data_IF_466768221119
#
_entry.id   IF_466768221119
#
_cell.length_a   1.000
_cell.length_b   1.000
_cell.length_c   1.000
_cell.angle_alpha   90.00
_cell.angle_beta   90.00
_cell.angle_gamma   90.00
#
_symmetry.space_group_name_H-M   'P 1'
#
loop_
_entity.id
_entity.type
_entity.pdbx_description
1 polymer ?
#
# COMPACT_ATOMS: atom_id res chain seq x y z
N UNK A 1 2.60 47.20 23.33
CA UNK A 1 2.85 47.20 22.52
C UNK A 1 3.99 45.61 22.31
N UNK A 2 5.24 46.34 22.75
CA UNK A 2 6.07 45.36 22.67
C UNK A 2 6.01 44.06 23.21
N UNK A 3 5.67 43.83 24.33
CA UNK A 3 5.31 42.59 24.71
C UNK A 3 4.63 41.28 24.02
N UNK A 4 3.83 42.12 23.03
CA UNK A 4 3.03 41.02 21.89
C UNK A 4 4.44 41.17 21.23
N UNK A 5 5.09 42.00 20.57
CA UNK A 5 6.24 41.59 19.57
C UNK A 5 6.82 40.13 19.78
N UNK A 6 7.32 40.49 21.78
CA UNK A 6 8.48 39.82 22.04
C UNK A 6 8.09 38.35 21.99
N UNK A 7 6.57 38.11 22.52
CA UNK A 7 6.20 36.80 22.26
C UNK A 7 5.89 36.52 21.09
N UNK A 8 5.47 37.13 19.74
CA UNK A 8 5.41 36.60 18.56
C UNK A 8 6.80 36.20 18.23
N UNK A 9 7.70 36.86 18.00
CA UNK A 9 9.52 36.62 17.76
C UNK A 9 9.84 35.37 19.00
N UNK A 10 9.45 34.68 20.30
CA UNK A 10 9.79 33.81 20.47
C UNK A 10 9.23 32.43 20.17
N UNK A 11 7.58 32.91 19.84
CA UNK A 11 6.97 31.68 19.10
C UNK A 11 7.75 31.21 17.92
N UNK A 12 7.85 32.65 17.14
CA UNK A 12 9.03 32.72 15.77
C UNK A 12 9.64 31.52 15.78
N UNK A 13 10.99 32.22 16.46
CA UNK A 13 12.10 31.36 16.62
C UNK A 13 12.16 29.82 17.11
N UNK A 14 11.13 29.49 17.89
CA UNK A 14 10.65 27.95 18.78
C UNK A 14 10.34 27.68 17.24
N UNK A 15 9.54 28.28 16.79
CA UNK A 15 8.68 27.71 15.49
C UNK A 15 9.92 27.42 14.19
N UNK A 16 10.96 28.30 14.46
CA UNK A 16 11.88 27.86 13.08
C UNK A 16 13.12 26.96 14.17
N UNK A 17 13.27 26.78 14.97
CA UNK A 17 14.36 26.04 16.00
C UNK A 17 13.79 24.43 15.86
N UNK A 18 12.40 24.47 15.62
CA UNK A 18 11.95 22.85 16.05
C UNK A 18 11.37 22.53 14.00
N UNK A 19 10.68 23.52 13.12
CA UNK A 19 10.72 23.32 11.58
C UNK A 19 12.00 22.81 10.82
N UNK A 20 13.34 23.84 11.43
CA UNK A 20 14.25 22.84 10.52
C UNK A 20 14.97 21.71 10.54
N UNK A 21 15.37 21.18 11.90
CA UNK A 21 15.84 20.18 12.19
C UNK A 21 14.11 19.01 12.13
N UNK A 22 13.44 19.23 11.90
CA UNK A 22 12.13 18.43 11.77
C UNK A 22 12.03 18.10 9.95
N UNK A 23 11.94 18.99 9.04
CA UNK A 23 12.08 19.10 7.52
C UNK A 23 13.04 18.51 7.33
N UNK A 24 14.49 18.53 7.49
CA UNK A 24 15.49 18.01 7.47
C UNK A 24 15.66 16.43 8.18
N UNK A 25 15.18 16.08 8.56
CA UNK A 25 15.16 14.36 9.75
C UNK A 25 13.93 13.81 8.39
N UNK A 26 12.77 14.37 8.22
CA UNK A 26 12.13 13.68 7.19
C UNK A 26 12.54 13.46 5.66
N UNK A 27 13.48 14.77 5.43
CA UNK A 27 14.09 14.78 4.01
C UNK A 27 15.02 13.60 3.86
N UNK A 28 15.89 13.16 5.40
CA UNK A 28 16.52 12.02 5.06
C UNK A 28 16.29 10.83 5.58
N UNK A 29 15.08 10.58 6.58
CA UNK A 29 14.31 9.37 6.50
C UNK A 29 13.65 9.03 5.44
N UNK A 30 13.14 9.77 4.39
CA UNK A 30 12.79 10.29 2.85
C UNK A 30 13.39 9.51 2.46
N UNK A 31 15.06 9.78 2.23
CA UNK A 31 15.90 9.79 1.24
C UNK A 31 16.91 7.73 1.66
N UNK A 32 16.88 7.61 2.47
CA UNK A 32 17.06 6.32 3.09
C UNK A 32 15.90 5.54 2.92
N UNK A 33 14.99 5.66 2.81
CA UNK A 33 13.66 4.89 2.62
C UNK A 33 13.77 4.88 0.85
N UNK A 34 13.81 5.68 0.60
CA UNK A 34 14.21 5.84 -1.34
C UNK A 34 15.34 4.63 -1.69
N UNK A 35 16.69 5.33 -0.88
CA UNK A 35 17.42 4.04 -0.63
C UNK A 35 17.70 2.71 -0.63
N UNK A 36 16.76 2.41 0.22
CA UNK A 36 16.56 0.99 0.77
C UNK A 36 15.44 0.44 -0.30
N UNK A 37 14.48 1.15 -0.44
CA UNK A 37 13.17 0.40 -1.26
C UNK A 37 13.46 0.33 -2.79
N UNK A 38 14.03 1.28 -3.15
CA UNK A 38 14.31 1.76 -4.74
C UNK A 38 13.12 2.48 -5.19
N UNK A 39 11.97 2.97 -4.18
CA UNK A 39 11.06 3.80 -4.50
C UNK A 39 11.44 5.27 -4.93
N UNK A 40 10.93 6.20 -5.14
CA UNK A 40 11.02 7.68 -5.35
C UNK A 40 10.05 7.97 -5.38
N UNK A 41 10.26 9.73 -4.16
CA UNK A 41 9.43 10.48 -3.78
C UNK A 41 9.36 11.73 -4.05
N UNK A 42 8.66 12.22 -4.74
CA UNK A 42 8.38 13.27 -5.80
C UNK A 42 7.52 14.14 -4.79
N UNK A 43 7.32 15.46 -4.55
CA UNK A 43 6.72 16.45 -3.56
C UNK A 43 6.61 17.64 -3.83
N UNK A 44 5.94 18.67 -3.45
CA UNK A 44 5.46 20.07 -3.11
C UNK A 44 5.60 20.45 -1.53
N UNK A 45 7.02 20.73 -1.09
CA UNK A 45 6.69 21.26 0.68
C UNK A 45 5.69 22.08 0.85
N UNK A 46 4.65 22.16 1.64
CA UNK A 46 3.62 23.12 1.55
C UNK A 46 4.11 24.20 3.46
N UNK A 47 3.91 23.31 4.07
CA UNK A 47 3.94 23.86 5.50
C UNK A 47 4.94 22.98 6.61
N UNK A 48 5.50 22.99 7.14
CA UNK A 48 6.33 22.33 8.66
C UNK A 48 5.86 23.10 9.52
N UNK A 49 5.00 22.43 11.04
CA UNK A 49 4.91 23.12 12.06
C UNK A 49 5.13 22.12 13.01
N UNK A 50 4.82 22.70 14.53
CA UNK A 50 4.54 21.88 15.37
C UNK A 50 3.23 20.92 15.45
N UNK A 51 2.58 21.26 14.52
CA UNK A 51 1.29 20.24 14.40
C UNK A 51 1.29 19.67 13.21
N UNK A 52 2.82 19.69 12.70
CA UNK A 52 2.92 18.30 11.40
C UNK A 52 3.55 18.80 10.40
N UNK A 53 3.68 18.37 9.50
CA UNK A 53 4.22 18.34 7.99
C UNK A 53 2.96 18.12 6.94
N UNK A 54 3.19 18.92 5.89
CA UNK A 54 2.14 19.17 4.68
C UNK A 54 3.38 19.21 3.47
N UNK A 55 2.15 18.09 2.41
CA UNK A 55 2.89 18.43 1.20
C UNK A 55 1.89 18.33 0.06
N UNK A 56 2.33 18.87 -0.79
CA UNK A 56 1.39 19.29 -1.77
C UNK A 56 2.21 18.00 -3.27
N UNK A 57 1.05 17.79 -3.83
CA UNK A 57 1.74 17.02 -5.53
C UNK A 57 2.75 15.51 -5.23
N UNK A 58 2.23 15.40 -4.22
CA UNK A 58 3.19 14.12 -3.42
C UNK A 58 2.98 12.62 -4.51
N UNK A 59 3.50 12.53 -5.12
CA UNK A 59 4.03 11.37 -6.33
C UNK A 59 5.30 10.09 -5.55
N UNK A 60 4.61 8.93 -5.44
CA UNK A 60 5.52 7.90 -5.17
C UNK A 60 5.81 6.62 -6.50
N UNK A 61 6.64 6.67 -6.61
CA UNK A 61 7.11 5.63 -8.23
C UNK A 61 7.81 4.40 -7.34
N UNK A 62 7.58 3.11 -7.32
CA UNK A 62 8.52 2.48 -7.13
C UNK A 62 9.35 2.09 -8.15
N UNK A 63 10.36 1.40 -7.50
CA UNK A 63 11.22 0.65 -8.71
C UNK A 63 10.41 -0.22 -9.74
N UNK A 64 9.34 -1.44 -9.52
CA UNK A 64 8.59 -2.03 -10.23
C UNK A 64 7.74 -1.61 -11.13
N UNK A 65 7.55 0.56 -11.27
CA UNK A 65 7.07 1.27 -12.43
C UNK A 65 5.46 1.82 -11.56
N UNK A 66 4.93 1.08 -10.31
CA UNK A 66 3.93 1.32 -9.17
C UNK A 66 3.75 2.76 -9.36
N UNK A 67 2.89 3.18 -9.56
CA UNK A 67 2.61 5.17 -9.06
C UNK A 67 1.51 5.24 -8.64
N UNK A 68 1.83 5.91 -7.25
CA UNK A 68 0.90 6.65 -6.71
C UNK A 68 0.66 8.11 -6.49
N UNK A 69 -0.21 8.85 -6.83
CA UNK A 69 -0.50 10.21 -6.66
C UNK A 69 -1.59 11.12 -5.52
N UNK A 70 -1.00 11.62 -5.19
CA UNK A 70 -1.82 12.22 -3.95
C UNK A 70 -1.54 13.68 -4.12
N UNK A 71 -3.04 14.79 -4.11
CA UNK A 71 -3.06 16.30 -4.62
C UNK A 71 -2.45 16.92 -2.79
N UNK A 72 -3.00 16.05 -1.70
CA UNK A 72 -2.22 16.80 -0.31
C UNK A 72 -1.91 15.29 0.85
N UNK A 73 -0.68 15.67 1.09
CA UNK A 73 -0.21 14.64 2.10
C UNK A 73 0.03 15.05 3.46
N UNK A 74 -0.27 14.46 4.54
CA UNK A 74 -0.21 15.44 5.55
C UNK A 74 0.35 14.54 6.65
N UNK A 75 1.36 14.57 7.79
CA UNK A 75 2.07 13.89 8.71
C UNK A 75 1.78 14.47 10.09
N UNK A 76 1.16 13.88 11.40
CA UNK A 76 0.75 15.16 12.49
C UNK A 76 1.30 13.98 13.74
N UNK A 77 1.81 14.96 14.58
CA UNK A 77 1.68 14.19 15.83
C UNK A 77 0.48 14.32 16.70
N UNK A 78 -0.06 13.28 17.26
CA UNK A 78 -1.62 12.64 18.34
C UNK A 78 -1.08 12.58 19.24
N UNK A 79 -1.76 12.86 20.40
CA UNK A 79 -2.46 12.50 21.92
C UNK A 79 -1.08 11.01 22.08
N UNK A 80 -1.60 10.16 21.30
CA UNK A 80 -1.30 8.55 21.32
C UNK A 80 -0.34 8.44 20.30
N UNK A 81 0.59 8.90 19.66
CA UNK A 81 1.23 8.62 18.60
C UNK A 81 1.28 9.42 17.31
N UNK A 82 1.23 9.00 16.16
CA UNK A 82 1.37 9.43 15.05
C UNK A 82 -0.15 9.14 14.40
N UNK A 83 -0.25 10.08 13.38
CA UNK A 83 -0.95 9.90 11.78
C UNK A 83 -0.90 10.45 10.91
N UNK A 84 -0.92 9.71 9.64
CA UNK A 84 -0.98 10.74 8.13
C UNK A 84 -1.80 10.43 7.58
N UNK A 85 -1.92 11.21 6.53
CA UNK A 85 -3.47 11.82 5.58
C UNK A 85 -3.09 11.63 4.21
N UNK A 86 -3.24 11.37 3.05
CA UNK A 86 -3.30 11.28 1.85
C UNK A 86 -4.58 11.26 1.24
N UNK A 87 -4.67 12.63 0.58
CA UNK A 87 -5.89 12.78 -0.75
C UNK A 87 -5.39 12.53 -2.21
N UNK A 88 -6.48 11.85 -3.10
CA UNK A 88 -6.32 12.06 -4.12
C UNK A 88 -7.97 12.55 -4.49
N UNK A 89 -8.37 13.59 -5.14
CA UNK A 89 -9.54 14.20 -5.41
C UNK A 89 -10.89 13.89 -4.19
N UNK A 90 -11.27 13.19 -4.31
CA UNK A 90 -12.32 12.47 -3.40
C UNK A 90 -12.07 11.59 -2.73
N UNK A 91 -11.16 10.59 -2.90
CA UNK A 91 -10.40 9.38 -2.60
C UNK A 91 -9.57 10.03 -1.13
N UNK A 92 -9.17 8.97 -0.31
CA UNK A 92 -8.28 9.28 1.11
C UNK A 92 -7.29 8.07 0.95
N UNK A 93 -6.36 8.01 2.24
CA UNK A 93 -5.58 7.06 2.72
C UNK A 93 -5.41 7.95 3.80
N UNK A 94 -5.84 6.87 5.02
CA UNK A 94 -5.63 7.15 6.32
C UNK A 94 -4.51 6.37 7.28
N UNK A 95 -2.99 6.80 8.23
CA UNK A 95 -2.86 6.03 8.43
C UNK A 95 -2.82 6.43 9.90
N UNK A 96 -2.83 5.82 10.60
CA UNK A 96 -2.67 5.81 12.68
C UNK A 96 -1.62 4.61 13.45
N UNK A 97 -0.67 5.39 14.02
CA UNK A 97 -0.16 4.73 14.91
C UNK A 97 -0.62 4.84 16.49
N UNK A 98 -1.23 3.96 16.79
CA UNK A 98 -1.93 3.77 18.19
C UNK A 98 -1.03 3.58 19.14
N UNK A 99 -1.55 3.99 20.78
CA UNK A 99 -0.40 3.70 21.65
C UNK A 99 0.15 2.81 21.89
N UNK A 100 -0.63 1.14 21.34
CA UNK A 100 0.50 -0.04 21.66
C UNK A 100 1.49 -0.02 20.74
N UNK A 101 1.62 0.81 19.99
CA UNK A 101 2.43 0.87 18.65
C UNK A 101 2.15 0.40 17.07
N UNK A 102 0.67 -0.21 17.34
CA UNK A 102 -0.24 -0.90 15.97
C UNK A 102 -0.45 0.58 15.26
N UNK A 103 -0.19 -0.04 13.68
CA UNK A 103 -0.37 0.55 12.29
C UNK A 103 -1.54 0.63 12.29
N UNK A 104 -2.69 1.09 12.26
CA UNK A 104 -3.69 0.60 11.46
C UNK A 104 -3.99 1.66 9.68
N UNK A 105 -3.97 1.14 8.97
CA UNK A 105 -3.95 1.80 7.47
C UNK A 105 -5.43 1.90 7.02
N UNK A 106 -6.30 2.88 6.84
CA UNK A 106 -7.31 2.78 6.35
C UNK A 106 -7.26 3.44 4.81
N UNK A 107 -7.48 3.03 3.96
CA UNK A 107 -7.64 3.45 1.93
C UNK A 107 -9.39 3.35 2.10
N UNK A 108 -9.23 4.80 1.47
CA UNK A 108 -10.86 5.15 1.12
C UNK A 108 -10.81 5.25 -0.42
N UNK A 109 -10.68 4.51 -1.34
CA UNK A 109 -10.89 4.45 -2.87
C UNK A 109 -9.54 4.63 -3.56
N UNK A 110 -7.90 4.58 -2.76
CA UNK A 110 -7.13 5.04 -3.80
C UNK A 110 -7.08 4.42 -5.11
N UNK A 111 -6.68 5.48 -6.44
CA UNK A 111 -6.17 5.10 -7.50
C UNK A 111 -4.55 4.89 -8.03
N UNK A 112 -4.20 3.48 -8.05
CA UNK A 112 -3.21 3.37 -7.97
C UNK A 112 -2.70 3.38 -9.93
N UNK A 113 -1.80 3.18 -10.14
CA UNK A 113 -1.44 2.97 -11.78
C UNK A 113 -0.32 1.98 -11.60
N UNK A 114 -1.21 0.70 -11.53
CA UNK A 114 0.14 -0.49 -11.58
C UNK A 114 1.67 -0.46 -12.29
N UNK A 115 1.58 0.81 -13.44
CA UNK A 115 3.07 0.73 -14.41
C UNK A 115 2.81 -0.64 -15.31
N UNK A 116 1.84 -1.07 -15.20
CA UNK A 116 2.02 -2.60 -16.16
C UNK A 116 0.40 -2.05 -17.96
N UNK A 117 1.00 -2.36 -18.54
CA UNK A 117 0.11 -1.90 -19.94
C UNK A 117 -1.29 -2.89 -19.98
N UNK A 118 -1.26 -3.86 -18.98
CA UNK A 118 -2.39 -5.04 -18.59
C UNK A 118 -3.16 -4.51 -17.81
N UNK A 119 -2.62 -4.30 -16.80
CA UNK A 119 -3.53 -4.04 -15.61
C UNK A 119 -3.79 -2.51 -15.53
N UNK A 120 -3.13 -1.31 -15.89
CA UNK A 120 -3.65 0.23 -16.00
C UNK A 120 -3.77 0.36 -14.08
N UNK A 121 -4.88 1.38 -14.79
CA UNK A 121 -5.36 2.08 -13.09
C UNK A 121 -6.13 0.88 -12.47
N UNK A 122 -5.81 0.67 -10.85
CA UNK A 122 -6.33 0.29 -9.99
C UNK A 122 -7.10 1.07 -8.97
N UNK A 123 -8.60 0.74 -8.73
CA UNK A 123 -8.75 1.35 -7.80
C UNK A 123 -9.07 0.89 -6.61
N UNK A 124 -8.32 0.68 -5.18
CA UNK A 124 -8.11 0.04 -4.26
C UNK A 124 -8.41 0.78 -2.68
N UNK A 125 -9.59 -0.22 -2.27
CA UNK A 125 -10.30 0.08 -0.74
C UNK A 125 -9.87 -0.63 0.03
N UNK A 126 -9.98 -0.58 1.37
CA UNK A 126 -9.61 -1.38 2.58
C UNK A 126 -9.08 -0.99 3.53
N UNK A 127 -8.96 -1.76 4.49
CA UNK A 127 -7.86 -1.85 5.87
C UNK A 127 -7.00 -2.91 5.97
N UNK A 128 -5.86 -2.26 7.21
CA UNK A 128 -4.70 -2.96 6.58
C UNK A 128 -4.27 -2.58 8.37
N UNK A 129 -3.96 -3.68 8.88
CA UNK A 129 -3.28 -3.18 10.11
C UNK A 129 -1.83 -4.18 10.74
N UNK A 130 -1.17 -3.88 11.63
CA UNK A 130 0.20 -4.09 11.83
C UNK A 130 0.36 -4.11 13.45
N UNK A 131 0.75 -5.29 13.70
CA UNK A 131 1.37 -5.06 15.46
C UNK A 131 2.25 -5.43 15.41
N UNK A 132 3.41 -4.59 16.16
CA UNK A 132 5.26 -4.48 15.80
C UNK A 132 5.62 -5.23 17.07
N UNK A 133 4.34 -5.38 18.15
CA UNK A 133 4.87 -5.84 18.83
C UNK A 133 4.24 -7.35 18.53
N UNK A 134 3.36 -8.11 17.80
CA UNK A 134 3.30 -9.05 17.69
C UNK A 134 4.12 -9.59 16.05
N UNK A 135 4.55 -8.39 15.75
CA UNK A 135 5.58 -8.68 14.43
C UNK A 135 4.31 -9.15 13.22
N UNK A 136 3.28 -8.82 13.04
CA UNK A 136 1.90 -9.59 12.29
C UNK A 136 0.91 -8.16 12.57
N UNK A 137 0.54 -8.92 11.23
CA UNK A 137 -0.58 -8.08 10.71
C UNK A 137 -1.67 -8.59 9.47
N UNK A 138 -2.86 -8.08 9.44
CA UNK A 138 -4.04 -8.61 9.02
C UNK A 138 -4.58 -7.24 8.03
N UNK A 139 -5.02 -7.42 7.07
CA UNK A 139 -6.13 -6.94 6.45
C UNK A 139 -7.26 -7.21 5.02
N UNK A 140 -7.93 -6.11 4.73
CA UNK A 140 -8.73 -6.71 3.33
C UNK A 140 -8.73 -5.71 2.33
N UNK A 141 -8.77 -5.52 1.08
CA UNK A 141 -8.62 -4.65 0.13
C UNK A 141 -9.47 -5.50 -0.59
N UNK A 142 -10.00 -4.88 -1.30
CA UNK A 142 -11.20 -4.38 -2.55
C UNK A 142 -10.26 -3.59 -3.72
N UNK A 143 -9.85 -4.59 -4.63
CA UNK A 143 -8.81 -3.88 -5.87
C UNK A 143 -9.82 -3.90 -6.99
N UNK A 144 -10.15 -3.13 -7.43
CA UNK A 144 -11.36 -2.92 -8.73
C UNK A 144 -10.04 -2.72 -10.32
N UNK A 145 -10.01 -3.26 -11.49
CA UNK A 145 -9.33 -2.74 -12.43
C UNK A 145 -10.44 -1.83 -13.39
N UNK A 146 -9.97 -0.40 -13.73
CA UNK A 146 -10.66 0.13 -14.46
C UNK A 146 -10.86 -0.44 -15.73
N UNK A 147 -9.57 -1.06 -16.79
CA UNK A 147 -9.23 -0.98 -18.03
C UNK A 147 -8.19 -2.37 -17.85
N UNK A 148 -8.52 -3.59 -18.26
CA UNK A 148 -7.58 -4.91 -18.51
C UNK A 148 -7.87 -5.24 -19.82
N UNK A 149 -6.00 -5.21 -20.09
CA UNK A 149 -5.87 -6.08 -21.49
C UNK A 149 -5.13 -7.59 -21.14
N UNK A 150 -6.02 -7.99 -20.10
CA UNK A 150 -5.59 -9.30 -19.84
C UNK A 150 -6.38 -10.36 -20.77
N UNK A 151 -5.29 -11.14 -21.57
CA UNK A 151 -5.56 -12.19 -22.22
C UNK A 151 -6.51 -13.65 -21.11
N UNK A 152 -7.64 -13.05 -20.41
CA UNK A 152 -8.88 -14.36 -19.82
C UNK A 152 -10.14 -14.57 -20.89
N UNK A 153 -9.88 -15.65 -21.38
CA UNK A 153 -11.06 -16.56 -21.52
C UNK A 153 -12.04 -15.77 -22.02
N UNK A 154 -12.39 -15.42 -21.09
CA UNK A 154 -13.87 -14.15 -20.97
C UNK A 154 -13.85 -12.76 -21.20
N UNK A 155 -14.45 -11.95 -22.18
CA UNK A 155 -14.46 -10.75 -21.69
C UNK A 155 -15.65 -10.28 -20.43
N UNK A 156 -14.17 -9.66 -19.22
CA UNK A 156 -15.39 -8.44 -17.94
C UNK A 156 -14.84 -7.60 -18.35
N UNK A 157 -16.10 -6.82 -17.84
CA UNK A 157 -15.45 -5.27 -18.29
C UNK A 157 -15.06 -4.40 -17.00
N UNK A 158 -15.46 -5.03 -15.93
CA UNK A 158 -14.42 -4.94 -14.77
C UNK A 158 -14.25 -6.12 -14.01
N UNK A 159 -12.95 -5.50 -13.80
CA UNK A 159 -12.59 -6.88 -12.64
C UNK A 159 -12.33 -6.64 -11.27
N UNK A 160 -12.93 -7.35 -10.24
CA UNK A 160 -12.89 -6.65 -9.00
C UNK A 160 -12.29 -7.85 -8.47
N UNK A 161 -11.73 -7.65 -7.61
CA UNK A 161 -11.47 -8.54 -5.99
C UNK A 161 -11.26 -8.29 -4.71
N UNK A 162 -11.74 -9.20 -4.15
CA UNK A 162 -11.82 -9.00 -2.42
C UNK A 162 -10.86 -9.66 -1.94
N UNK A 163 -9.44 -9.54 -1.63
CA UNK A 163 -8.53 -10.06 -0.63
C UNK A 163 -8.36 -10.00 0.47
N UNK A 164 -7.88 -10.81 1.34
CA UNK A 164 -7.94 -10.92 2.77
C UNK A 164 -6.68 -10.97 2.83
N UNK A 165 -5.47 -10.40 3.62
CA UNK A 165 -4.09 -10.20 3.66
C UNK A 165 -3.52 -10.97 4.86
N UNK A 166 -2.74 -11.71 5.48
CA UNK A 166 -1.85 -11.81 6.86
C UNK A 166 -0.73 -11.79 6.04
N UNK A 167 0.07 -11.30 7.50
CA UNK A 167 1.57 -11.18 7.45
C UNK A 167 1.84 -11.29 8.33
N UNK A 168 3.29 -11.79 8.72
CA UNK A 168 4.20 -12.47 10.08
C UNK A 168 5.79 -12.26 9.76
N UNK A 169 6.25 -11.76 10.59
CA UNK A 169 7.51 -11.31 10.67
C UNK A 169 8.04 -12.52 11.45
N UNK A 170 8.85 -13.65 10.83
CA UNK A 170 9.58 -15.01 11.67
C UNK A 170 10.55 -14.78 12.05
N UNK A 171 11.48 -13.62 12.09
CA UNK A 171 12.96 -13.05 11.69
C UNK A 171 13.39 -13.07 10.39
N UNK A 172 13.03 -14.28 9.38
CA UNK A 172 13.52 -14.05 8.31
C UNK A 172 13.14 -13.09 6.95
N UNK A 173 11.98 -12.49 7.41
CA UNK A 173 11.07 -11.56 6.71
C UNK A 173 10.11 -12.12 6.79
N UNK A 174 9.19 -11.45 6.10
CA UNK A 174 7.31 -11.55 6.12
C UNK A 174 7.29 -12.67 5.39
N UNK A 175 6.69 -13.88 6.29
CA UNK A 175 5.06 -15.33 5.63
C UNK A 175 4.32 -13.55 5.05
N UNK A 176 3.49 -13.81 3.81
CA UNK A 176 2.22 -13.11 3.61
C UNK A 176 1.33 -14.10 2.89
N UNK A 177 0.09 -14.63 3.54
CA UNK A 177 -0.79 -14.85 3.17
C UNK A 177 -2.18 -14.02 2.31
N UNK A 178 -2.17 -14.58 1.13
CA UNK A 178 -3.64 -13.77 0.40
C UNK A 178 -4.40 -14.56 0.29
N UNK A 179 -5.59 -14.52 0.58
CA UNK A 179 -6.74 -14.97 0.17
C UNK A 179 -7.65 -14.15 -0.67
N UNK A 180 -7.63 -15.24 -1.87
CA UNK A 180 -8.34 -13.73 -3.31
C UNK A 180 -9.56 -14.59 -3.21
N UNK A 181 -10.49 -13.62 -3.72
CA UNK A 181 -11.81 -13.89 -3.55
C UNK A 181 -12.30 -12.94 -5.37
N UNK A 182 -11.82 -13.34 -6.42
CA UNK A 182 -12.38 -12.75 -7.86
C UNK A 182 -13.95 -12.57 -8.10
N UNK A 183 -14.73 -11.60 -7.55
CA UNK A 183 -15.80 -11.12 -8.55
C UNK A 183 -16.49 -10.01 -9.56
N UNK A 184 -15.98 -11.57 -10.59
CA UNK A 184 -15.98 -11.33 -11.85
C UNK A 184 -17.12 -11.41 -12.92
N UNK A 185 -17.97 -10.40 -12.94
CA UNK A 185 -19.46 -10.98 -13.50
C UNK A 185 -19.86 -12.08 -13.30
N UNK A 186 -20.90 -12.05 -14.37
CA UNK A 186 -21.68 -13.43 -13.59
C UNK A 186 -21.45 -14.67 -14.29
N UNK A 187 -20.64 -14.78 -15.28
CA UNK A 187 -19.54 -15.78 -15.98
C UNK A 187 -18.64 -16.69 -15.43
N UNK A 188 -17.80 -15.98 -14.59
CA UNK A 188 -16.41 -16.08 -13.75
C UNK A 188 -16.30 -15.65 -12.30
N UNK A 189 -15.94 -16.72 -11.98
CA UNK A 189 -15.36 -16.28 -10.34
C UNK A 189 -14.05 -17.53 -10.08
N UNK A 190 -13.40 -16.46 -8.99
CA UNK A 190 -12.36 -17.29 -8.85
C UNK A 190 -12.12 -17.12 -7.36
N UNK A 191 -11.62 -18.05 -6.58
CA UNK A 191 -11.28 -18.22 -5.33
C UNK A 191 -10.08 -18.91 -4.54
N UNK A 192 -9.03 -18.85 -4.19
CA UNK A 192 -8.13 -19.46 -3.49
C UNK A 192 -7.29 -18.68 -2.29
N UNK A 193 -6.23 -18.88 -2.46
CA UNK A 193 -4.50 -19.05 -1.79
C UNK A 193 -3.42 -18.58 -2.37
N UNK A 194 -2.55 -17.57 -2.19
CA UNK A 194 -1.37 -17.35 -2.25
C UNK A 194 -0.59 -17.14 -1.39
N UNK A 195 0.77 -18.10 -0.75
CA UNK A 195 1.59 -18.17 -0.07
C UNK A 195 2.94 -17.52 -0.26
N UNK A 196 3.26 -16.29 -0.10
CA UNK A 196 4.61 -15.58 -0.39
C UNK A 196 5.47 -16.08 1.08
N UNK A 197 6.61 -17.07 0.84
CA UNK A 197 7.48 -17.55 2.14
C UNK A 197 8.77 -17.05 1.73
N UNK A 198 9.39 -16.41 3.00
CA UNK A 198 10.48 -15.93 2.69
C UNK A 198 11.38 -16.99 3.15
N UNK A 199 12.50 -16.43 2.35
CA UNK A 199 13.60 -17.84 2.10
C UNK A 199 15.50 -16.94 2.61
N UNK A 200 15.49 -17.25 3.54
CA UNK A 200 17.38 -16.86 3.91
C UNK A 200 18.48 -16.76 2.77
N UNK A 201 18.97 -16.23 1.95
CA UNK A 201 19.65 -15.78 1.03
C UNK A 201 19.32 -17.00 -0.28
N UNK A 202 17.87 -17.09 -0.28
CA UNK A 202 17.25 -17.85 -1.56
C UNK A 202 16.08 -16.90 -2.25
N UNK A 203 15.83 -17.20 -3.45
CA UNK A 203 14.79 -16.15 -3.89
C UNK A 203 13.22 -16.41 -2.80
N UNK A 204 12.94 -15.63 -2.35
CA UNK A 204 11.27 -15.98 -1.66
C UNK A 204 10.39 -16.56 -2.73
N UNK A 205 9.95 -18.03 -1.77
CA UNK A 205 8.63 -18.88 -2.80
C UNK A 205 7.61 -18.34 -2.52
N UNK A 206 7.16 -18.72 -3.57
CA UNK A 206 5.27 -18.12 -4.36
C UNK A 206 4.81 -19.77 -4.28
N UNK A 207 3.77 -19.68 -3.67
CA UNK A 207 2.76 -20.90 -4.05
C UNK A 207 1.48 -20.38 -3.73
N UNK A 208 0.59 -21.24 -4.29
CA UNK A 208 -1.08 -20.96 -4.84
C UNK A 208 -2.02 -21.64 -5.53
N UNK A 209 -2.68 -21.74 -4.99
CA UNK A 209 -3.74 -22.12 -5.77
C UNK A 209 -5.53 -21.14 -6.35
N UNK A 210 -5.96 -21.23 -6.81
CA UNK A 210 -6.98 -20.32 -7.54
C UNK A 210 -7.97 -21.58 -7.90
N UNK A 211 -9.04 -21.75 -7.59
CA UNK A 211 -10.21 -22.08 -8.42
C UNK A 211 -10.96 -21.45 -8.73
N UNK A 212 -11.35 -21.56 -10.60
CA UNK A 212 -12.09 -20.89 -11.40
C UNK A 212 -13.06 -22.00 -12.19
N UNK A 213 -14.34 -21.23 -11.52
CA UNK A 213 -15.16 -21.56 -11.79
C UNK A 213 -15.65 -20.59 -13.32
N UNK A 214 -15.98 -20.72 -14.30
CA UNK A 214 -16.43 -20.39 -15.76
C UNK A 214 -17.74 -21.06 -16.36
N UNK A 215 -18.15 -20.80 -17.77
CA UNK A 215 -19.28 -21.26 -18.16
C UNK A 215 -19.01 -23.00 -19.00
N UNK A 216 -17.63 -22.53 -19.31
CA UNK A 216 -17.14 -23.78 -19.54
C UNK A 216 -16.45 -24.82 -18.56
N UNK A 217 -16.70 -24.67 -17.39
CA UNK A 217 -16.20 -25.72 -16.30
C UNK A 217 -15.60 -25.36 -15.18
N UNK A 218 -15.32 -25.99 -14.20
CA UNK A 218 -14.70 -25.62 -13.19
C UNK A 218 -13.04 -26.28 -13.82
N UNK A 219 -12.08 -25.19 -13.49
CA UNK A 219 -10.58 -25.06 -13.29
C UNK A 219 -9.82 -24.94 -11.94
N UNK A 220 -8.61 -25.51 -11.92
CA UNK A 220 -7.68 -24.68 -10.99
C UNK A 220 -6.33 -24.47 -11.58
N UNK A 221 -6.06 -23.30 -11.36
CA UNK A 221 -4.77 -22.69 -11.41
C UNK A 221 -3.68 -23.25 -10.18
N UNK A 222 -2.90 -23.43 -10.39
CA UNK A 222 -1.89 -23.72 -9.59
C UNK A 222 -0.45 -22.86 -9.43
N UNK A 223 -0.06 -22.13 -8.79
CA UNK A 223 1.07 -21.08 -8.32
C UNK A 223 2.34 -21.61 -7.81
N UNK A 224 3.24 -22.15 -8.26
CA UNK A 224 4.61 -22.10 -7.72
C UNK A 224 5.74 -21.18 -8.40
N UNK A 225 6.90 -21.72 -7.82
CA UNK A 225 8.40 -21.12 -8.03
C UNK A 225 8.68 -19.73 -6.98
N UNK A 226 9.24 -18.58 -7.84
CA UNK A 226 9.79 -17.88 -6.45
C UNK A 226 9.34 -16.49 -7.70
N UNK A 227 8.97 -15.48 -6.25
CA UNK A 227 8.31 -14.24 -6.80
C UNK A 227 9.05 -13.69 -7.47
N UNK A 228 10.66 -13.72 -8.15
CA UNK A 228 11.25 -13.31 -9.31
C UNK A 228 10.74 -14.38 -10.69
N UNK A 229 10.20 -15.64 -10.11
CA UNK A 229 10.01 -16.45 -11.72
C UNK A 229 8.89 -17.55 -11.68
N UNK A 230 7.90 -16.48 -11.55
CA UNK A 230 6.71 -17.70 -10.99
C UNK A 230 6.54 -18.29 -12.19
N UNK A 231 5.55 -19.80 -11.95
CA UNK A 231 5.30 -20.39 -12.99
C UNK A 231 3.77 -20.56 -12.56
N UNK A 232 2.78 -20.75 -13.29
CA UNK A 232 1.26 -21.08 -13.29
C UNK A 232 0.88 -22.59 -13.98
N UNK A 233 0.23 -23.29 -13.32
CA UNK A 233 -0.25 -24.34 -14.40
C UNK A 233 -1.89 -24.90 -14.46
N UNK A 234 -2.47 -25.05 -15.04
CA UNK A 234 -4.07 -24.86 -15.42
C UNK A 234 -4.45 -26.76 -15.13
N UNK A 235 -4.85 -27.11 -14.21
CA UNK A 235 -5.66 -28.29 -13.91
C UNK A 235 -7.32 -28.35 -14.02
N UNK A 236 -7.70 -29.46 -15.23
CA UNK A 236 -8.91 -29.48 -15.35
C UNK A 236 -9.17 -30.34 -14.07
N UNK A 237 -10.22 -29.78 -13.41
CA UNK A 237 -10.97 -31.07 -12.71
C UNK A 237 -11.32 -31.72 -13.48
N UNK A 238 -11.26 -33.16 -13.43
CA UNK A 238 -11.76 -34.58 -13.88
C UNK A 238 -12.81 -35.15 -13.54
#
# INVERSE_FOLDING_TARGET
MIARVFLFLVVFVATLVWRFPYEAAIADRLARLEARTGAQVDYTPESASILGVEWKDMRVTTRTGVKVQFDQAKLRPTLNGMSAYATQGKSQGRMVMGPTGDLSIRMDQLNIDSGSKTFGEMNVTGNVTHSFQKRAGEGSLRLVLAHHQIPLPIEVETFESGNRLFWQDRGQGYELRIEVKVLGGTEFSADGDILLTPQPGLPHSLSGKLNIQTKLGKRRLMLQGTWKDPHWTMVSDS
#
